data_IF_663674034155
#
_entry.id   IF_663674034155
#
_cell.length_a   1.000
_cell.length_b   1.000
_cell.length_c   1.000
_cell.angle_alpha   90.00
_cell.angle_beta   90.00
_cell.angle_gamma   90.00
#
_symmetry.space_group_name_H-M   'P 1'
#
loop_
_entity.id
_entity.type
_entity.pdbx_description
1 polymer ?
#
# COMPACT_ATOMS: atom_id res chain seq x y z
N UNK A 1 8.82 12.74 -11.14
CA UNK A 1 9.13 11.62 -9.87
C UNK A 1 7.95 11.17 -9.41
N UNK A 2 8.22 9.63 -9.39
CA UNK A 2 6.82 8.62 -9.11
C UNK A 2 6.49 8.42 -7.92
N UNK A 3 7.91 8.51 -7.03
CA UNK A 3 7.77 7.87 -5.57
C UNK A 3 6.78 8.79 -4.75
N UNK A 4 6.63 10.36 -4.93
CA UNK A 4 5.38 10.70 -4.95
C UNK A 4 4.34 10.86 -5.03
N UNK A 5 3.78 9.89 -6.11
CA UNK A 5 2.57 9.35 -6.62
C UNK A 5 1.84 8.05 -5.77
N UNK A 6 2.62 7.83 -4.70
CA UNK A 6 2.09 6.30 -3.52
C UNK A 6 1.52 7.39 -3.26
N UNK A 7 0.43 7.32 -2.36
CA UNK A 7 -0.33 7.51 -1.22
C UNK A 7 0.13 6.01 -0.34
N UNK A 8 0.23 6.02 0.90
CA UNK A 8 0.00 5.20 1.68
C UNK A 8 -0.63 5.76 3.53
N UNK A 9 -1.31 4.79 3.47
CA UNK A 9 -2.51 5.27 5.13
C UNK A 9 -1.60 4.77 5.83
N UNK A 10 -2.11 5.85 7.12
CA UNK A 10 -1.32 5.22 8.78
C UNK A 10 -1.92 3.67 8.35
N UNK A 11 -1.32 2.52 9.17
CA UNK A 11 -1.60 1.45 9.32
C UNK A 11 -1.98 0.69 8.80
N UNK A 12 -1.54 0.79 6.55
CA UNK A 12 -2.04 0.46 5.54
C UNK A 12 -0.84 -0.73 5.93
N UNK A 13 -1.03 -1.92 4.24
CA UNK A 13 -0.18 -2.88 4.97
C UNK A 13 -0.42 -2.60 2.75
N UNK A 14 1.04 -3.35 2.25
CA UNK A 14 1.29 -3.29 1.33
C UNK A 14 2.30 -5.14 0.79
N UNK A 15 1.84 -5.86 -0.25
CA UNK A 15 2.15 -7.13 -0.71
C UNK A 15 3.08 -6.63 -1.56
N UNK A 16 4.11 -7.43 -1.41
CA UNK A 16 4.98 -7.42 -2.69
C UNK A 16 5.55 -8.92 -3.07
N UNK A 17 5.64 -9.58 -4.56
CA UNK A 17 5.68 -10.77 -4.18
C UNK A 17 7.31 -10.69 -5.54
N UNK A 18 8.41 -11.34 -4.58
CA UNK A 18 9.41 -11.26 -5.16
C UNK A 18 10.10 -12.57 -5.89
N UNK A 19 10.02 -12.58 -6.71
CA UNK A 19 10.43 -13.94 -7.82
C UNK A 19 11.72 -13.66 -8.20
N UNK A 20 13.10 -14.57 -8.12
CA UNK A 20 14.27 -14.19 -8.26
C UNK A 20 14.52 -14.27 -10.11
N UNK A 21 13.33 -14.80 -11.12
CA UNK A 21 13.95 -14.75 -12.19
C UNK A 21 12.69 -12.92 -12.73
N UNK A 22 11.71 -12.74 -11.69
CA UNK A 22 10.61 -11.40 -12.62
C UNK A 22 11.14 -9.82 -11.40
N UNK A 23 11.63 -9.89 -10.73
CA UNK A 23 12.25 -9.42 -9.37
C UNK A 23 10.99 -9.06 -8.38
N UNK A 24 10.62 -7.96 -7.76
CA UNK A 24 9.46 -7.55 -7.27
C UNK A 24 8.35 -7.18 -8.49
N UNK A 25 7.03 -8.12 -7.78
CA UNK A 25 5.80 -7.93 -8.06
C UNK A 25 5.08 -6.63 -7.59
N UNK A 26 3.88 -6.02 -7.20
CA UNK A 26 3.10 -5.09 -6.48
C UNK A 26 2.12 -5.79 -6.44
N UNK A 27 1.70 -6.69 -5.62
CA UNK A 27 0.28 -7.47 -5.69
C UNK A 27 -0.79 -6.80 -5.00
N UNK A 28 -0.70 -5.83 -3.45
CA UNK A 28 -1.36 -4.98 -3.21
C UNK A 28 -0.85 -4.11 -2.93
N UNK A 29 -1.03 -2.87 -3.08
CA UNK A 29 -0.90 -1.71 -2.27
C UNK A 29 -1.93 -0.68 -1.92
N UNK A 30 -1.30 -0.13 -0.61
CA UNK A 30 -1.90 0.46 0.92
C UNK A 30 -3.42 -0.29 1.40
N UNK A 31 -3.45 -1.53 1.55
CA UNK A 31 -4.59 -2.17 1.98
C UNK A 31 -5.00 -1.65 3.13
N UNK A 32 -6.08 -0.86 3.96
CA UNK A 32 -6.29 -0.98 5.43
C UNK A 32 -7.74 -1.43 5.85
N UNK A 33 -8.12 -2.51 5.08
CA UNK A 33 -9.46 -3.47 4.99
C UNK A 33 -9.62 -4.03 6.44
N UNK A 34 -8.12 -4.28 7.39
CA UNK A 34 -8.10 -5.14 8.43
C UNK A 34 -8.58 -3.58 9.87
N UNK A 35 -8.40 -2.47 9.24
CA UNK A 35 -8.74 -1.29 9.79
C UNK A 35 -10.65 -1.06 9.82
N UNK A 36 -11.07 -1.35 10.86
CA UNK A 36 -13.17 -1.39 11.30
C UNK A 36 -13.43 -0.13 10.67
N UNK A 37 -12.88 0.93 11.07
CA UNK A 37 -13.46 2.42 11.24
C UNK A 37 -12.09 3.31 10.67
N UNK A 38 -12.23 3.95 9.82
CA UNK A 38 -11.32 5.38 9.30
C UNK A 38 -11.64 6.46 9.63
N UNK A 39 -11.00 7.08 10.17
CA UNK A 39 -11.14 8.45 10.93
C UNK A 39 -10.31 9.50 10.03
N UNK A 40 -10.37 9.82 8.80
CA UNK A 40 -9.96 10.78 8.06
C UNK A 40 -9.72 12.45 8.53
N UNK A 41 -8.83 12.81 8.56
CA UNK A 41 -8.72 14.04 9.50
C UNK A 41 -9.20 15.41 8.05
N UNK A 42 -8.90 14.78 6.61
CA UNK A 42 -9.08 15.46 5.63
C UNK A 42 -10.56 15.39 5.27
N UNK A 43 -11.19 16.88 5.64
CA UNK A 43 -11.91 17.21 5.15
C UNK A 43 -11.43 18.07 4.17
#
# INVERSE_FOLDING_TARGET
PYFWKIHLDTASYSLLSHKKERGYCMMQLNQNKHLKEYVTEWV
#
